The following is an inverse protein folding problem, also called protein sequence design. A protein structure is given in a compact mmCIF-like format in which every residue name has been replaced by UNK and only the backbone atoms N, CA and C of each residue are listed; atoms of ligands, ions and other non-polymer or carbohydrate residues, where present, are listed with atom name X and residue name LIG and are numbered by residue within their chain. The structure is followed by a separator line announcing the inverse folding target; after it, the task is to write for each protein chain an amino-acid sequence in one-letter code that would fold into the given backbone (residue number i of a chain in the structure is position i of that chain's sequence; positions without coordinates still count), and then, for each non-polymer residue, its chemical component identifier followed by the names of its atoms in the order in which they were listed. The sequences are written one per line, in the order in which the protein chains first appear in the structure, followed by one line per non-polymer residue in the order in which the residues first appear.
data_IF_249178382613
#
_entry.id   IF_249178382613
#
_cell.length_a   1.000
_cell.length_b   1.000
_cell.length_c   1.000
_cell.angle_alpha   90.00
_cell.angle_beta   90.00
_cell.angle_gamma   90.00
#
_symmetry.space_group_name_H-M   'P 1'
#
loop_
_entity.id
_entity.type
_entity.pdbx_description
1 polymer ?
#
# COMPACT_ATOMS: atom_id res chain seq x y z
N UNK A 1 -39.26 -8.51 -47.59
CA UNK A 1 -39.08 -7.90 -46.12
C UNK A 1 -40.60 -8.10 -45.36
N UNK A 2 -40.32 -9.53 -44.70
CA UNK A 2 -40.52 -10.34 -43.70
C UNK A 2 -41.50 -9.14 -42.31
N UNK A 3 -42.52 -8.50 -42.35
CA UNK A 3 -42.80 -7.87 -41.03
C UNK A 3 -43.46 -8.73 -40.18
N UNK A 4 -42.86 -9.09 -39.37
CA UNK A 4 -43.08 -9.99 -37.94
C UNK A 4 -43.98 -9.03 -37.12
N UNK A 5 -45.37 -9.23 -37.61
CA UNK A 5 -46.67 -9.19 -36.73
C UNK A 5 -46.06 -9.19 -35.30
N UNK A 6 -46.78 -8.13 -34.51
CA UNK A 6 -46.69 -8.50 -33.01
C UNK A 6 -47.95 -9.35 -32.22
N UNK A 7 -47.72 -10.32 -32.09
CA UNK A 7 -48.48 -11.55 -31.56
C UNK A 7 -49.23 -10.34 -30.48
N UNK A 8 -50.36 -10.33 -30.46
CA UNK A 8 -51.47 -9.97 -29.13
C UNK A 8 -51.29 -10.64 -28.13
N UNK A 9 -50.64 -9.06 -27.31
CA UNK A 9 -50.60 -9.76 -25.64
C UNK A 9 -48.95 -9.34 -25.82
N UNK A 10 -47.95 -9.47 -26.40
CA UNK A 10 -46.41 -9.27 -26.55
C UNK A 10 -46.27 -7.90 -25.33
N UNK A 11 -46.46 -6.64 -25.56
CA UNK A 11 -46.56 -5.78 -24.84
C UNK A 11 -47.15 -5.87 -23.59
N UNK A 12 -47.47 -6.43 -23.42
CA UNK A 12 -48.40 -7.02 -21.62
C UNK A 12 -47.34 -7.75 -21.12
N UNK A 13 -46.67 -8.54 -21.63
CA UNK A 13 -45.54 -9.41 -20.98
C UNK A 13 -44.39 -8.89 -20.83
N UNK A 14 -44.17 -7.62 -21.87
CA UNK A 14 -42.81 -7.07 -21.63
C UNK A 14 -43.13 -5.74 -20.31
N UNK A 15 -44.70 -5.29 -19.92
CA UNK A 15 -44.44 -4.81 -19.11
C UNK A 15 -44.67 -5.64 -17.53
N UNK A 16 -45.10 -6.53 -17.61
CA UNK A 16 -44.95 -7.11 -16.25
C UNK A 16 -43.75 -7.65 -16.23
N UNK A 17 -42.71 -7.88 -16.91
CA UNK A 17 -41.37 -8.01 -16.88
C UNK A 17 -40.71 -7.15 -16.54
N UNK A 18 -40.59 -5.90 -16.75
CA UNK A 18 -40.16 -4.78 -16.21
C UNK A 18 -40.61 -4.34 -14.83
N UNK A 19 -42.27 -4.49 -14.40
CA UNK A 19 -42.48 -4.21 -12.79
C UNK A 19 -41.56 -5.22 -11.99
N UNK A 20 -41.74 -6.33 -12.35
CA UNK A 20 -40.84 -7.56 -11.24
C UNK A 20 -39.54 -7.14 -11.77
N UNK A 21 -38.68 -6.35 -12.32
CA UNK A 21 -37.36 -6.12 -12.48
C UNK A 21 -37.13 -5.27 -11.71
N UNK A 22 -37.98 -3.85 -11.40
CA UNK A 22 -38.24 -2.26 -10.75
C UNK A 22 -38.25 -3.08 -9.34
N UNK A 23 -39.54 -3.95 -9.03
CA UNK A 23 -39.60 -4.52 -7.75
C UNK A 23 -38.59 -5.12 -6.83
N UNK A 24 -37.68 -6.10 -8.02
CA UNK A 24 -36.83 -6.79 -7.30
C UNK A 24 -35.30 -5.70 -7.05
N UNK A 25 -35.33 -4.66 -7.82
CA UNK A 25 -34.32 -3.72 -7.55
C UNK A 25 -34.26 -2.94 -6.39
N UNK A 26 -35.28 -2.40 -5.70
CA UNK A 26 -36.00 -2.09 -4.75
C UNK A 26 -35.62 -3.07 -3.45
N UNK A 27 -35.97 -4.22 -3.20
CA UNK A 27 -35.17 -5.25 -2.35
C UNK A 27 -34.45 -5.46 -2.03
N UNK A 28 -33.28 -5.69 -2.51
CA UNK A 28 -32.03 -6.06 -2.52
C UNK A 28 -31.38 -4.62 -2.15
N UNK A 29 -30.87 -3.97 -0.91
CA UNK A 29 -29.94 -2.95 -0.49
C UNK A 29 -28.39 -3.41 -1.87
N UNK A 30 -28.23 -2.81 -2.66
CA UNK A 30 -27.21 -2.30 -3.20
C UNK A 30 -25.98 -1.76 -2.78
N UNK A 31 -25.69 -2.56 -1.29
CA UNK A 31 -24.26 -2.17 -0.67
C UNK A 31 -23.02 -2.10 -1.87
N UNK A 32 -22.26 -1.22 -2.17
CA UNK A 32 -21.10 -1.36 -3.24
C UNK A 32 -20.20 -1.88 -2.95
N UNK A 33 -19.97 -3.43 -3.51
CA UNK A 33 -19.15 -4.33 -3.16
C UNK A 33 -17.79 -3.67 -3.29
N UNK A 34 -16.76 -3.51 -2.83
CA UNK A 34 -15.54 -2.98 -2.38
C UNK A 34 -15.19 -4.10 -3.11
N UNK A 35 -14.23 -4.20 -4.03
CA UNK A 35 -13.28 -5.25 -4.65
C UNK A 35 -11.84 -4.88 -3.64
N UNK A 36 -11.90 -5.71 -2.95
CA UNK A 36 -10.42 -5.95 -2.32
C UNK A 36 -9.71 -5.89 -3.40
N UNK A 37 -9.18 -4.83 -4.05
CA UNK A 37 -7.65 -4.76 -4.70
C UNK A 37 -6.38 -5.51 -4.58
N UNK A 38 -6.18 -6.38 -4.15
CA UNK A 38 -5.08 -6.85 -4.03
C UNK A 38 -3.48 -6.29 -4.41
N UNK A 39 -3.62 -4.68 -4.01
CA UNK A 39 -2.08 -4.37 -4.22
C UNK A 39 -0.80 -5.37 -4.18
N UNK A 40 -0.13 -5.28 -5.31
CA UNK A 40 1.17 -6.68 -5.00
C UNK A 40 2.38 -5.75 -4.11
N UNK A 41 1.82 -5.86 -2.98
CA UNK A 41 3.35 -5.78 -1.93
C UNK A 41 4.23 -6.01 -2.31
N UNK A 42 5.74 -5.82 -2.52
CA UNK A 42 6.83 -7.13 -1.81
C UNK A 42 6.89 -6.95 -0.18
N UNK A 43 6.90 -8.06 0.25
CA UNK A 43 6.70 -8.63 1.46
C UNK A 43 8.88 -8.03 2.13
N UNK A 44 8.91 -7.56 2.79
CA UNK A 44 9.79 -7.36 3.60
C UNK A 44 9.80 -8.02 5.09
N UNK A 45 11.31 -8.26 5.35
CA UNK A 45 11.36 -8.93 6.88
C UNK A 45 10.91 -7.73 7.57
N UNK A 46 10.74 -7.98 9.07
CA UNK A 46 10.24 -7.18 9.54
C UNK A 46 10.82 -5.63 10.34
N UNK A 47 12.12 -6.21 10.56
CA UNK A 47 13.29 -5.64 11.11
C UNK A 47 13.70 -4.44 9.59
N UNK A 48 14.27 -4.65 8.52
CA UNK A 48 14.43 -3.81 7.65
C UNK A 48 13.13 -3.15 6.89
N UNK A 49 11.60 -3.78 7.37
CA UNK A 49 10.79 -2.48 7.22
C UNK A 49 10.78 -1.32 8.03
N UNK A 50 10.91 -1.84 9.37
CA UNK A 50 10.83 -0.60 10.29
C UNK A 50 12.15 0.12 9.97
N UNK A 51 13.25 -0.37 10.16
CA UNK A 51 14.83 0.44 9.85
C UNK A 51 14.59 0.97 8.56
N UNK A 52 13.86 0.61 7.61
CA UNK A 52 13.71 1.37 6.19
C UNK A 52 12.57 2.42 6.12
N UNK A 53 11.69 2.53 7.30
CA UNK A 53 10.71 3.11 7.09
C UNK A 53 10.82 4.36 7.95
N UNK A 54 11.53 4.23 9.15
CA UNK A 54 12.34 4.79 9.92
C UNK A 54 13.35 5.80 9.44
N UNK A 55 14.41 5.27 8.43
CA UNK A 55 15.21 6.29 7.92
C UNK A 55 14.22 7.04 6.47
N UNK A 56 13.42 6.23 6.18
CA UNK A 56 12.47 7.54 5.09
C UNK A 56 11.60 8.99 5.75
N UNK A 57 11.48 8.23 6.96
CA UNK A 57 11.15 8.81 7.44
C UNK A 57 11.52 9.93 8.23
N UNK A 58 12.56 9.79 9.01
CA UNK A 58 13.70 10.72 9.75
C UNK A 58 14.14 11.85 8.58
N UNK A 59 14.92 11.37 7.43
CA UNK A 59 15.43 11.99 6.36
C UNK A 59 14.26 12.95 5.73
N UNK A 60 12.95 12.44 5.55
CA UNK A 60 11.91 13.57 5.32
C UNK A 60 11.45 14.45 6.11
N UNK A 61 11.45 14.20 7.29
CA UNK A 61 10.52 14.65 8.58
C UNK A 61 10.69 15.45 9.70
N UNK A 62 12.32 14.97 10.06
CA UNK A 62 13.19 15.07 10.67
C UNK A 62 14.68 15.35 10.70
N UNK A 63 15.19 16.24 9.41
CA UNK A 63 16.47 16.48 9.30
C UNK A 63 17.50 16.76 10.63
N UNK A 64 16.58 17.35 11.32
CA UNK A 64 17.46 18.52 12.65
C UNK A 64 17.56 16.79 13.63
N UNK A 65 17.16 16.24 13.62
CA UNK A 65 16.47 14.94 14.70
C UNK A 65 18.48 14.35 15.30
N UNK A 66 19.45 14.75 14.31
CA UNK A 66 20.44 14.31 14.73
C UNK A 66 21.41 15.26 15.26
N UNK A 67 20.97 16.61 15.32
CA UNK A 67 21.62 17.74 16.04
C UNK A 67 20.61 17.97 17.54
N UNK A 68 19.57 17.36 17.26
CA UNK A 68 18.87 18.08 18.50
C UNK A 68 19.19 16.41 19.71
N UNK A 69 19.59 15.14 19.12
CA UNK A 69 20.16 14.13 19.93
C UNK A 69 21.43 14.90 20.23
N UNK A 70 22.41 15.27 19.65
CA UNK A 70 23.87 15.16 20.17
C UNK A 70 23.50 16.99 20.85
N UNK A 71 22.50 17.55 21.04
CA UNK A 71 22.23 18.54 22.22
C UNK A 71 21.90 17.88 23.57
N UNK A 72 20.93 16.93 23.54
CA UNK A 72 20.16 16.15 24.79
C UNK A 72 21.30 15.79 24.92
N UNK A 73 22.51 14.89 24.21
CA UNK A 73 23.48 13.86 25.13
C UNK A 73 24.83 15.02 25.56
N UNK A 74 24.76 16.24 25.04
CA UNK A 74 25.95 16.94 25.49
C UNK A 74 25.10 17.57 26.92
N UNK A 75 23.93 17.95 27.26
CA UNK A 75 23.39 18.50 28.25
C UNK A 75 23.36 17.13 29.57
N UNK A 76 22.93 15.86 29.16
CA UNK A 76 23.09 14.76 29.95
C UNK A 76 24.35 14.58 30.22
N UNK A 77 25.27 14.35 29.47
CA UNK A 77 26.99 13.97 29.62
C UNK A 77 27.02 15.26 30.87
N UNK A 78 26.68 17.06 30.65
CA UNK A 78 27.12 18.07 31.90
C UNK A 78 26.36 18.04 32.68
N UNK A 79 25.59 17.18 32.69
CA UNK A 79 24.60 17.10 34.62
C UNK A 79 25.54 15.76 34.78
N UNK A 80 26.15 14.82 34.59
CA UNK A 80 26.34 13.58 34.85
C UNK A 80 27.74 14.06 35.41
N UNK A 81 28.32 15.08 34.51
CA UNK A 81 29.89 15.23 34.88
C UNK A 81 30.71 14.21 34.19
N UNK A 82 30.04 13.87 32.79
CA UNK A 82 30.82 12.77 32.55
C UNK A 82 31.54 13.23 30.95
N UNK A 83 32.75 13.79 30.93
CA UNK A 83 33.56 14.60 30.65
C UNK A 83 34.04 13.62 29.16
N UNK A 84 34.09 12.44 29.77
CA UNK A 84 34.88 11.44 28.33
C UNK A 84 33.35 11.33 27.39
N UNK A 85 32.10 11.57 27.69
CA UNK A 85 31.41 11.40 26.90
C UNK A 85 31.12 12.94 26.23
N UNK A 86 31.36 14.18 26.61
CA UNK A 86 31.76 14.88 26.06
C UNK A 86 32.33 15.52 25.58
N UNK A 87 33.47 14.67 25.63
CA UNK A 87 34.56 15.01 24.46
C UNK A 87 34.31 14.17 23.15
N UNK A 88 33.61 13.19 23.51
CA UNK A 88 32.96 12.26 22.08
C UNK A 88 32.25 12.86 21.50
N UNK A 89 30.86 13.80 22.08
CA UNK A 89 30.14 14.26 21.63
C UNK A 89 30.60 15.57 20.92
N UNK A 90 31.59 16.39 21.25
CA UNK A 90 32.43 17.43 21.15
C UNK A 90 33.36 17.01 19.85
N UNK A 91 33.96 15.96 19.37
CA UNK A 91 34.61 15.01 17.61
C UNK A 91 33.42 14.85 17.44
N UNK A 92 32.25 14.47 17.81
CA UNK A 92 31.28 13.77 16.56
C UNK A 92 30.74 15.55 15.94
N UNK A 93 30.56 16.10 16.60
CA UNK A 93 29.86 17.69 15.74
C UNK A 93 30.76 18.55 16.16
N UNK A 94 31.82 18.92 16.14
CA UNK A 94 32.72 19.79 16.28
C UNK A 94 33.03 20.70 15.06
N UNK A 95 32.51 19.66 13.96
CA UNK A 95 33.00 19.89 12.04
C UNK A 95 34.48 19.72 12.09
N UNK A 96 34.99 19.21 10.99
CA UNK A 96 36.13 19.43 10.54
C UNK A 96 36.34 20.69 10.88
N UNK A 97 36.81 21.38 11.98
CA UNK A 97 37.12 22.96 11.79
C UNK A 97 38.33 22.36 11.35
N UNK A 98 39.12 23.43 10.08
CA UNK A 98 40.33 23.49 9.57
C UNK A 98 41.05 23.78 11.37
N UNK A 99 42.62 23.08 11.00
CA UNK A 99 43.31 23.57 12.16
C UNK A 99 43.54 24.33 12.22
N UNK A 100 42.89 25.56 13.37
CA UNK A 100 43.12 26.83 14.13
C UNK A 100 44.52 26.21 14.42
N UNK A 101 45.63 26.41 13.17
CA UNK A 101 46.91 26.71 13.89
C UNK A 101 47.12 27.95 14.56
N UNK A 102 47.65 27.78 15.89
CA UNK A 102 47.79 28.93 16.63
C UNK A 102 48.66 30.33 16.27
N UNK A 103 48.27 31.00 15.59
CA UNK A 103 48.94 32.51 15.49
C UNK A 103 49.83 32.99 15.90
N UNK A 104 50.93 32.32 15.57
CA UNK A 104 52.29 32.26 16.71
C UNK A 104 52.46 33.86 15.76
N UNK A 105 52.19 34.67 16.17
CA UNK A 105 52.63 36.16 15.78
C UNK A 105 53.91 36.08 16.10
N UNK A 106 54.84 36.44 15.08
CA UNK A 106 56.14 36.51 15.75
C UNK A 106 56.91 37.96 16.01
N UNK A 107 57.46 36.98 17.12
CA UNK A 107 57.91 37.94 18.45
C UNK A 107 59.12 38.77 18.00
N UNK A 108 59.46 39.30 16.88
CA UNK A 108 60.14 39.30 15.71
C UNK A 108 59.92 40.30 14.70
N UNK A 109 59.88 42.10 14.82
CA UNK A 109 59.63 42.98 14.24
C UNK A 109 61.13 42.88 13.30
N UNK A 110 60.88 41.99 12.71
CA UNK A 110 61.92 42.10 11.16
C UNK A 110 61.40 42.15 9.71
N UNK A 111 62.19 42.94 9.80
CA UNK A 111 61.70 43.92 8.03
C UNK A 111 61.68 42.48 6.66
N UNK A 112 60.59 42.51 6.19
CA UNK A 112 60.09 41.69 5.30
C UNK A 112 61.41 41.93 3.58
N UNK A 113 62.31 41.16 3.72
CA UNK A 113 63.03 40.97 2.67
C UNK A 113 62.05 40.64 1.37
N UNK A 114 62.75 41.26 0.37
CA UNK A 114 62.05 40.95 -1.43
C UNK A 114 61.72 39.50 -1.88
N UNK A 115 62.48 38.19 -1.41
CA UNK A 115 62.58 37.32 -1.97
C UNK A 115 61.55 35.93 -0.91
N UNK A 116 60.48 36.72 -1.45
CA UNK A 116 59.29 35.45 -0.82
C UNK A 116 58.59 35.02 -2.08
N UNK A 117 58.77 33.67 -2.50
CA UNK A 117 58.43 32.95 -3.37
C UNK A 117 56.22 33.09 -3.08
N UNK A 118 56.04 33.19 -4.41
CA UNK A 118 54.52 33.22 -4.20
C UNK A 118 53.70 32.27 -3.46
N UNK A 119 52.53 32.72 -3.06
CA UNK A 119 51.68 31.42 -2.60
C UNK A 119 50.99 30.00 -3.56
N UNK A 120 50.52 29.29 -2.82
CA UNK A 120 50.11 28.29 -3.71
C UNK A 120 48.48 28.23 -3.21
N UNK A 121 47.85 29.69 -3.90
CA UNK A 121 46.31 29.33 -4.04
C UNK A 121 45.75 28.00 -5.19
N UNK A 122 45.79 26.83 -4.48
CA UNK A 122 45.23 25.89 -5.54
C UNK A 122 43.92 26.15 -6.40
N UNK A 123 43.63 25.98 -7.53
CA UNK A 123 42.47 26.65 -8.14
C UNK A 123 41.36 25.28 -8.01
N UNK A 124 40.17 25.72 -7.37
CA UNK A 124 39.17 24.66 -7.41
C UNK A 124 38.60 23.96 -8.67
N UNK A 125 38.64 23.32 -8.80
CA UNK A 125 37.72 22.33 -10.19
C UNK A 125 36.14 21.99 -9.36
N UNK A 126 35.48 22.57 -9.98
CA UNK A 126 34.13 22.46 -10.13
C UNK A 126 33.95 21.58 -10.89
N UNK A 127 33.72 20.06 -11.03
CA UNK A 127 33.02 19.37 -11.70
C UNK A 127 31.48 19.16 -11.62
N UNK A 128 30.68 19.93 -12.50
CA UNK A 128 29.48 19.88 -12.72
C UNK A 128 29.12 18.51 -13.71
N UNK A 129 28.34 17.42 -12.90
CA UNK A 129 28.02 16.05 -13.16
C UNK A 129 26.63 16.28 -13.91
N UNK A 130 26.08 16.05 -14.87
CA UNK A 130 25.09 16.72 -15.87
C UNK A 130 23.75 14.93 -15.32
N UNK A 131 22.90 15.57 -15.53
CA UNK A 131 21.31 14.36 -15.42
C UNK A 131 21.96 13.32 -16.73
N UNK A 132 21.19 11.96 -15.94
CA UNK A 132 20.78 11.05 -17.45
C UNK A 132 20.11 10.12 -16.76
N UNK A 133 18.53 10.33 -17.18
CA UNK A 133 17.33 9.76 -17.21
C UNK A 133 17.52 8.26 -18.10
N UNK A 134 17.22 6.91 -17.89
CA UNK A 134 16.54 6.16 -18.91
C UNK A 134 16.34 4.83 -17.65
N UNK A 135 14.85 4.50 -17.51
CA UNK A 135 14.15 3.32 -17.88
C UNK A 135 14.71 2.16 -17.25
N UNK A 136 13.63 1.87 -16.07
CA UNK A 136 13.22 0.07 -15.85
C UNK A 136 13.98 -1.15 -16.83
N UNK A 137 14.38 -1.70 -15.90
CA UNK A 137 13.43 -3.04 -15.11
C UNK A 137 15.24 -3.85 -14.64
N UNK A 138 14.46 -4.35 -13.43
CA UNK A 138 14.10 -6.09 -12.94
C UNK A 138 15.95 -6.31 -12.29
N UNK A 139 15.90 -6.64 -11.21
CA UNK A 139 16.78 -7.99 -10.40
C UNK A 139 18.16 -7.36 -10.13
N UNK A 140 18.35 -7.14 -9.26
CA UNK A 140 19.68 -7.84 -8.46
C UNK A 140 19.18 -7.88 -6.50
N UNK A 141 19.52 -8.62 -6.10
CA UNK A 141 19.87 -9.12 -4.83
C UNK A 141 21.07 -8.23 -4.43
N UNK A 142 21.30 -6.63 -5.13
CA UNK A 142 22.63 -6.31 -4.14
C UNK A 142 22.42 -6.04 -3.32
N UNK A 143 22.55 -6.57 -1.99
CA UNK A 143 23.10 -6.58 -0.61
C UNK A 143 24.35 -5.15 -0.24
N UNK A 144 23.86 -4.30 -0.16
CA UNK A 144 24.37 -3.33 -0.27
C UNK A 144 23.83 -1.70 -1.11
N UNK A 145 22.92 -1.81 -1.39
CA UNK A 145 22.02 -0.34 -1.93
C UNK A 145 20.44 -0.49 -1.21
N UNK A 146 21.28 0.91 -0.29
CA UNK A 146 20.09 1.35 0.78
C UNK A 146 18.54 1.53 -0.28
N UNK A 147 17.58 0.64 0.37
CA UNK A 147 16.34 0.57 -0.69
C UNK A 147 15.60 1.99 -0.80
N UNK A 148 15.88 2.26 0.98
CA UNK A 148 14.92 3.70 1.07
C UNK A 148 15.37 4.91 0.36
N UNK A 149 16.66 5.17 -0.24
CA UNK A 149 17.11 6.38 -0.89
C UNK A 149 15.97 6.84 -2.28
N UNK A 150 15.56 5.88 -3.02
CA UNK A 150 15.24 6.17 -4.05
C UNK A 150 13.50 6.58 -3.69
N UNK A 151 13.07 6.18 -2.49
CA UNK A 151 11.27 6.05 -2.65
C UNK A 151 11.49 7.49 -1.35
N UNK A 152 10.10 8.10 -1.70
CA UNK A 152 9.14 8.74 -1.04
C UNK A 152 8.32 8.15 0.38
N UNK A 153 8.18 8.30 1.44
CA UNK A 153 7.38 7.63 2.70
C UNK A 153 5.78 6.93 1.97
N UNK A 154 5.12 7.42 1.24
CA UNK A 154 4.10 6.99 0.76
C UNK A 154 4.31 6.26 -0.29
N UNK A 155 5.60 6.22 -1.80
CA UNK A 155 5.72 5.25 -2.39
C UNK A 155 6.13 4.15 -1.85
N UNK A 156 7.26 4.16 -0.57
CA UNK A 156 7.18 3.05 0.50
C UNK A 156 6.06 2.32 0.59
N UNK A 157 5.61 2.80 1.05
CA UNK A 157 4.03 2.11 1.99
C UNK A 157 3.64 1.77 0.93
N UNK A 158 3.11 2.22 -0.17
CA UNK A 158 2.34 1.65 -1.34
C UNK A 158 2.66 0.12 -1.51
N UNK A 159 4.37 0.01 -2.36
CA UNK A 159 5.26 -0.95 -2.76
C UNK A 159 5.36 -1.89 -1.92
N UNK A 160 5.91 -1.42 -0.24
CA UNK A 160 6.41 -2.71 0.55
C UNK A 160 5.58 -2.87 1.32
N UNK A 161 5.12 -4.12 2.16
CA UNK A 161 4.12 -4.48 3.40
C UNK A 161 5.17 -5.46 4.48
N UNK A 162 5.27 -5.18 5.32
CA UNK A 162 5.98 -6.05 6.32
C UNK A 162 5.90 -7.49 6.21
N UNK A 163 6.55 -8.12 6.57
CA UNK A 163 5.79 -10.18 7.15
C UNK A 163 4.79 -10.47 7.62
N UNK A 164 4.87 -9.67 8.89
CA UNK A 164 3.74 -9.63 9.76
C UNK A 164 2.53 -9.22 9.06
N UNK A 165 2.54 -7.88 8.73
CA UNK A 165 0.79 -7.71 7.58
C UNK A 165 0.56 -8.80 6.87
N UNK A 166 1.62 -9.22 6.27
CA UNK A 166 1.25 -10.42 5.07
C UNK A 166 1.19 -11.88 5.76
N UNK A 167 1.79 -11.75 6.85
CA UNK A 167 1.08 -13.35 7.59
C UNK A 167 -0.25 -13.45 8.27
N UNK A 168 -0.49 -11.33 8.73
CA UNK A 168 -2.07 -11.38 9.11
C UNK A 168 -2.58 -11.62 8.25
N UNK A 169 -2.70 -10.96 7.06
CA UNK A 169 -3.53 -11.44 5.55
C UNK A 169 -4.19 -12.79 5.64
N UNK A 170 -2.89 -13.58 5.67
CA UNK A 170 -2.85 -15.12 5.60
C UNK A 170 -3.66 -15.89 7.18
N UNK A 171 -3.73 -15.12 7.89
CA UNK A 171 -4.52 -15.49 9.15
C UNK A 171 -5.91 -15.02 9.49
N UNK A 172 -5.94 -13.99 8.43
CA UNK A 172 -7.48 -13.09 7.93
C UNK A 172 -8.13 -14.81 6.83
N UNK A 173 -7.45 -14.88 5.81
CA UNK A 173 -8.27 -15.96 4.60
C UNK A 173 -8.23 -17.19 5.12
N UNK A 174 -7.39 -18.37 6.05
CA UNK A 174 -7.94 -19.19 6.64
C UNK A 174 -9.10 -18.77 7.55
N UNK A 175 -9.27 -18.01 8.24
CA UNK A 175 -10.69 -17.75 9.16
C UNK A 175 -11.35 -17.65 8.06
N UNK A 176 -11.38 -17.17 7.14
CA UNK A 176 -12.68 -16.43 6.17
C UNK A 176 -13.18 -17.89 5.50
N UNK A 177 -12.17 -18.83 5.04
CA UNK A 177 -12.04 -19.81 4.55
C UNK A 177 -13.27 -20.75 5.79
N UNK A 178 -12.37 -21.34 7.24
CA UNK A 178 -13.49 -21.58 7.95
C UNK A 178 -14.32 -21.32 8.07
N UNK A 179 -14.91 -20.49 8.28
CA UNK A 179 -16.21 -19.27 8.48
C UNK A 179 -17.39 -19.82 7.01
N UNK A 180 -16.70 -19.46 5.84
CA UNK A 180 -17.52 -19.83 4.46
C UNK A 180 -17.93 -21.87 4.52
N UNK A 181 -16.76 -22.40 5.02
CA UNK A 181 -17.42 -23.82 5.04
C UNK A 181 -17.86 -23.96 6.44
N UNK A 182 -17.95 -23.65 7.41
CA UNK A 182 -19.60 -23.84 8.54
C UNK A 182 -20.74 -23.23 8.05
N UNK A 183 -20.78 -22.02 6.93
CA UNK A 183 -22.16 -21.18 6.43
C UNK A 183 -22.31 -21.72 5.49
N UNK A 184 -21.42 -22.66 4.24
CA UNK A 184 -22.10 -23.44 3.01
C UNK A 184 -23.11 -24.03 3.19
N UNK A 185 -23.33 -24.89 4.13
CA UNK A 185 -24.30 -25.91 5.02
C UNK A 185 -25.75 -25.45 4.81
N UNK A 186 -25.30 -24.08 5.55
CA UNK A 186 -26.70 -23.38 5.87
C UNK A 186 -27.07 -22.66 4.78
N UNK A 187 -26.24 -22.15 3.96
CA UNK A 187 -26.89 -21.51 2.34
C UNK A 187 -26.96 -22.39 1.54
N UNK A 188 -26.87 -23.49 1.60
CA UNK A 188 -27.23 -24.30 0.75
C UNK A 188 -28.82 -25.33 0.64
N UNK A 189 -28.67 -24.91 2.43
CA UNK A 189 -30.28 -25.54 3.13
C UNK A 189 -31.13 -24.12 2.05
N UNK A 190 -30.92 -23.14 2.68
CA UNK A 190 -31.55 -21.82 1.66
C UNK A 190 -32.10 -21.52 0.47
N UNK A 191 -30.93 -21.80 -0.57
CA UNK A 191 -31.11 -21.66 -1.58
C UNK A 191 -32.32 -23.03 -2.21
N UNK A 192 -31.90 -24.15 -1.41
CA UNK A 192 -32.91 -25.05 -1.99
C UNK A 192 -33.83 -25.35 -1.27
N UNK A 193 -34.47 -24.74 -0.58
CA UNK A 193 -35.94 -24.37 0.48
C UNK A 193 -36.60 -23.45 -0.23
N UNK A 194 -35.91 -21.96 -0.82
CA UNK A 194 -36.08 -21.53 -2.22
C UNK A 194 -36.12 -22.44 -3.15
N UNK A 195 -35.63 -22.60 -3.65
CA UNK A 195 -35.75 -23.67 -5.18
C UNK A 195 -37.05 -24.69 -4.82
N UNK A 196 -37.79 -25.21 -3.95
CA UNK A 196 -38.93 -26.05 -3.59
C UNK A 196 -40.11 -24.58 -3.64
N UNK A 197 -39.93 -23.27 -2.79
CA UNK A 197 -40.79 -23.02 -2.51
C UNK A 197 -41.29 -22.42 -4.20
N UNK A 198 -39.98 -21.90 -4.59
CA UNK A 198 -40.80 -21.54 -6.10
C UNK A 198 -40.96 -22.74 -7.05
N UNK A 199 -40.83 -23.43 -7.27
CA UNK A 199 -41.40 -25.13 -7.58
C UNK A 199 -42.82 -25.46 -7.22
N UNK A 200 -43.30 -25.37 -5.99
CA UNK A 200 -44.35 -25.05 -5.75
C UNK A 200 -45.90 -23.80 -6.00
N UNK A 201 -44.60 -22.65 -6.10
CA UNK A 201 -45.63 -21.84 -6.46
C UNK A 201 -45.64 -21.16 -7.70
N UNK A 202 -44.81 -22.01 -8.57
CA UNK A 202 -45.48 -22.35 -10.04
C UNK A 202 -46.03 -22.85 -10.46
N UNK A 203 -46.55 -22.70 -11.93
CA UNK A 203 -47.99 -22.92 -12.45
C UNK A 203 -47.62 -23.90 -13.33
N UNK A 204 -47.96 -25.03 -13.68
CA UNK A 204 -47.88 -25.91 -14.28
C UNK A 204 -47.92 -25.25 -16.00
N UNK A 205 -47.38 -25.42 -16.75
CA UNK A 205 -46.64 -24.84 -18.12
C UNK A 205 -48.20 -25.11 -18.86
N UNK A 206 -48.38 -23.71 -20.25
CA UNK A 206 -49.32 -24.34 -20.84
C UNK A 206 -49.60 -25.68 -21.92
N UNK A 207 -48.54 -26.27 -22.10
CA UNK A 207 -48.54 -27.60 -22.71
C UNK A 207 -48.94 -28.69 -21.92
N UNK A 208 -48.81 -28.52 -20.86
CA UNK A 208 -48.91 -29.08 -19.90
C UNK A 208 -50.68 -29.26 -19.20
N UNK A 209 -50.54 -28.14 -19.12
CA UNK A 209 -52.20 -27.88 -18.57
C UNK A 209 -53.24 -28.09 -19.95
N UNK A 210 -52.86 -28.36 -21.63
CA UNK A 210 -53.35 -28.84 -22.61
C UNK A 210 -53.27 -30.57 -22.39
N UNK A 211 -52.48 -30.98 -21.52
CA UNK A 211 -52.46 -32.44 -22.22
C UNK A 211 -53.79 -33.28 -21.16
N UNK A 212 -54.36 -33.54 -22.14
CA UNK A 212 -55.60 -34.34 -21.93
C UNK A 212 -55.55 -35.79 -20.93
N UNK A 213 -54.66 -36.34 -21.07
CA UNK A 213 -54.06 -37.80 -21.32
C UNK A 213 -54.55 -38.42 -19.27
N UNK A 214 -54.95 -37.67 -18.65
CA UNK A 214 -55.07 -38.01 -17.23
C UNK A 214 -56.80 -37.29 -16.92
N UNK A 215 -57.76 -37.14 -17.92
CA UNK A 215 -58.97 -37.12 -17.65
C UNK A 215 -59.09 -38.43 -16.81
N UNK A 216 -59.98 -37.94 -15.11
CA UNK A 216 -60.83 -38.54 -14.56
C UNK A 216 -61.97 -39.49 -15.46
N UNK A 217 -62.08 -40.85 -15.73
CA UNK A 217 -63.20 -41.48 -16.48
C UNK A 217 -64.61 -40.63 -15.58
N UNK A 218 -65.37 -39.48 -16.47
CA UNK A 218 -66.32 -38.88 -16.01
C UNK A 218 -67.78 -40.20 -16.16
N UNK A 219 -68.01 -40.54 -15.45
CA UNK A 219 -68.84 -41.53 -15.02
C UNK A 219 -70.28 -41.04 -15.31
N UNK A 220 -70.55 -40.79 -16.93
CA UNK A 220 -71.84 -40.56 -17.85
C UNK A 220 -73.58 -41.18 -16.93
N UNK A 221 -74.32 -40.52 -16.34
CA UNK A 221 -75.36 -40.85 -15.81
C UNK A 221 -76.53 -40.77 -17.08
#
# INVERSE_FOLDING_TARGET
MTEMKSKPGSAALENMKLLKNESEIFKIPKVPIKKKETKKSRVLDEDKYVEGIAKIIQRDFFPDLEKLKAQNDFLEATENKDYARLREIARKYSGSRPPTEPYCSPATFDTPGVDRPFSPSAPTQRTQSTTKGAERNEMDEQKGVDITKNYTLDSFLAYYTSEDNASYDKVIALEEKKRSSKLALQFEAEEKSDALVNTALALPSIEQQADQTERPIELDK
#
